data_IF_711107607991
#
_entry.id   IF_711107607991
#
_cell.length_a   1.000
_cell.length_b   1.000
_cell.length_c   1.000
_cell.angle_alpha   90.00
_cell.angle_beta   90.00
_cell.angle_gamma   90.00
#
_symmetry.space_group_name_H-M   'P 1'
#
loop_
_entity.id
_entity.type
_entity.pdbx_description
1 polymer ?
#
# COMPACT_ATOMS: atom_id res chain seq x y z
N UNK A 1 -22.11 -28.51 33.56
CA UNK A 1 -20.38 -28.96 32.75
C UNK A 1 -20.52 -29.81 31.78
N UNK A 2 -20.15 -29.29 30.58
CA UNK A 2 -20.04 -30.03 28.92
C UNK A 2 -18.41 -30.49 29.00
N UNK A 3 -18.27 -32.02 29.08
CA UNK A 3 -17.10 -32.15 28.99
C UNK A 3 -16.49 -31.91 27.61
N UNK A 4 -15.89 -31.74 27.21
CA UNK A 4 -14.73 -31.42 26.02
C UNK A 4 -14.01 -33.07 25.94
N UNK A 5 -14.38 -33.71 24.61
CA UNK A 5 -13.64 -34.81 24.50
C UNK A 5 -12.69 -34.23 23.52
N UNK A 6 -11.17 -34.46 23.71
CA UNK A 6 -9.84 -33.85 23.14
C UNK A 6 -9.51 -35.62 22.13
N UNK A 7 -10.02 -35.09 20.70
CA UNK A 7 -9.47 -36.24 20.41
C UNK A 7 -7.96 -36.08 19.54
N UNK A 8 -7.27 -36.85 20.02
CA UNK A 8 -5.69 -37.34 19.30
C UNK A 8 -5.62 -37.67 18.34
N UNK A 9 -5.15 -36.64 17.54
CA UNK A 9 -5.20 -37.14 16.11
C UNK A 9 -3.52 -37.74 15.54
N UNK A 10 -3.09 -38.98 15.79
CA UNK A 10 -2.17 -39.39 15.57
C UNK A 10 -1.93 -39.55 13.53
N UNK A 11 -1.39 -39.11 12.91
CA UNK A 11 -0.62 -39.49 11.58
C UNK A 11 0.41 -40.29 11.22
N UNK A 12 -0.03 -41.13 10.94
CA UNK A 12 1.15 -42.14 10.66
C UNK A 12 1.06 -42.40 8.72
N UNK A 13 1.49 -41.51 8.31
CA UNK A 13 2.49 -41.87 6.93
C UNK A 13 2.77 -42.66 6.60
N UNK A 14 3.09 -43.74 5.81
CA UNK A 14 3.95 -44.51 5.53
C UNK A 14 3.02 -45.52 4.71
N UNK A 15 3.61 -45.59 3.02
CA UNK A 15 4.32 -46.45 2.57
C UNK A 15 4.50 -46.31 0.97
N UNK A 16 5.28 -45.90 0.51
CA UNK A 16 5.54 -46.15 -1.03
C UNK A 16 5.95 -47.46 -1.39
N UNK A 17 5.70 -47.85 -2.56
CA UNK A 17 6.11 -48.90 -3.49
C UNK A 17 5.75 -50.48 -4.23
N UNK A 18 5.65 -50.08 -5.60
CA UNK A 18 5.82 -51.29 -6.45
C UNK A 18 4.77 -52.62 -6.26
N UNK A 19 3.99 -52.52 -6.93
CA UNK A 19 3.62 -53.65 -7.94
C UNK A 19 4.15 -55.04 -7.43
N UNK A 20 3.24 -56.09 -7.44
CA UNK A 20 2.44 -56.91 -7.59
C UNK A 20 0.72 -57.38 -7.21
N UNK A 21 0.11 -57.23 -7.92
CA UNK A 21 -1.42 -58.08 -7.61
C UNK A 21 -1.61 -59.44 -7.02
N UNK A 22 -2.13 -59.06 -5.37
CA UNK A 22 -2.71 -60.48 -5.23
C UNK A 22 -4.38 -59.40 -4.12
N UNK A 23 -4.84 -59.38 -5.19
CA UNK A 23 -6.65 -58.68 -4.15
C UNK A 23 -6.81 -60.07 -3.28
N UNK A 24 -6.38 -59.76 -2.18
CA UNK A 24 -6.38 -60.23 -0.80
C UNK A 24 -7.73 -59.46 -1.01
N UNK A 25 -9.03 -60.33 -0.40
CA UNK A 25 -10.00 -59.76 0.33
C UNK A 25 -10.05 -58.60 1.30
N UNK A 26 -8.99 -58.86 2.48
CA UNK A 26 -8.63 -57.92 3.38
C UNK A 26 -7.98 -56.85 2.97
N UNK A 27 -7.63 -56.38 1.92
CA UNK A 27 -7.00 -55.23 0.87
C UNK A 27 -8.04 -54.80 0.15
N UNK A 28 -9.31 -55.49 -0.02
CA UNK A 28 -10.27 -54.80 -0.45
C UNK A 28 -11.74 -53.79 0.46
N UNK A 29 -11.10 -54.90 1.56
CA UNK A 29 -11.86 -54.75 3.11
C UNK A 29 -11.26 -53.43 3.58
N UNK A 30 -9.94 -53.41 3.46
CA UNK A 30 -9.48 -52.17 4.05
C UNK A 30 -9.54 -50.42 3.23
N UNK A 31 -9.70 -50.93 1.87
CA UNK A 31 -10.22 -50.11 1.04
C UNK A 31 -11.33 -49.45 0.77
N UNK A 32 -12.64 -50.19 1.03
CA UNK A 32 -13.49 -49.90 1.14
C UNK A 32 -13.90 -49.34 2.49
N UNK A 33 -13.56 -49.59 3.68
CA UNK A 33 -13.34 -49.37 4.84
C UNK A 33 -12.39 -47.94 4.91
N UNK A 34 -11.43 -47.36 4.35
CA UNK A 34 -10.67 -46.28 4.32
C UNK A 34 -11.71 -45.09 3.24
N UNK A 35 -12.44 -45.81 2.61
CA UNK A 35 -13.03 -45.11 1.72
C UNK A 35 -14.29 -44.91 2.39
N UNK A 36 -15.16 -45.32 3.14
CA UNK A 36 -16.14 -45.40 4.43
C UNK A 36 -15.42 -44.16 5.14
N UNK A 37 -14.80 -44.22 5.52
CA UNK A 37 -13.62 -43.54 6.73
C UNK A 37 -13.84 -41.94 6.34
N UNK A 38 -13.24 -41.60 4.96
CA UNK A 38 -13.06 -41.01 4.12
C UNK A 38 -14.24 -39.90 3.69
N UNK A 39 -15.41 -41.07 3.32
CA UNK A 39 -16.67 -40.26 2.71
C UNK A 39 -17.50 -39.49 4.57
N UNK A 40 -17.03 -40.36 5.61
CA UNK A 40 -17.62 -39.80 6.67
C UNK A 40 -16.56 -38.70 7.52
N UNK A 41 -15.24 -38.56 6.68
CA UNK A 41 -14.92 -37.59 7.26
C UNK A 41 -15.19 -36.66 6.76
N UNK A 42 -15.85 -36.74 5.22
CA UNK A 42 -16.07 -35.81 4.28
C UNK A 42 -17.12 -34.98 4.65
N UNK A 43 -18.12 -36.03 5.41
CA UNK A 43 -19.35 -35.49 5.63
C UNK A 43 -19.59 -34.69 6.71
N UNK A 44 -19.20 -34.76 7.81
CA UNK A 44 -18.18 -34.45 8.71
C UNK A 44 -18.04 -33.28 8.91
N UNK A 45 -16.77 -32.94 7.89
CA UNK A 45 -15.88 -31.78 7.50
C UNK A 45 -17.44 -30.92 6.74
N UNK A 46 -17.94 -31.62 6.05
CA UNK A 46 -19.26 -30.54 5.35
C UNK A 46 -20.25 -30.35 5.90
N UNK A 47 -20.60 -30.99 7.01
CA UNK A 47 -22.04 -30.88 8.49
C UNK A 47 -21.12 -30.13 9.45
N UNK A 48 -20.08 -29.86 9.81
CA UNK A 48 -19.53 -28.64 10.76
C UNK A 48 -19.47 -28.00 10.07
N UNK A 49 -19.07 -27.28 9.01
CA UNK A 49 -18.66 -26.29 8.03
C UNK A 49 -16.81 -26.09 8.19
N UNK A 50 -16.06 -27.32 8.16
CA UNK A 50 -14.97 -26.92 8.76
C UNK A 50 -13.82 -26.70 7.20
N UNK A 51 -14.42 -27.32 6.38
CA UNK A 51 -14.17 -26.63 5.12
C UNK A 51 -14.45 -25.22 4.94
N UNK A 52 -15.39 -24.48 5.53
CA UNK A 52 -15.73 -23.31 5.23
C UNK A 52 -15.47 -21.87 6.63
N UNK A 53 -15.08 -22.53 7.58
CA UNK A 53 -14.47 -21.74 8.55
C UNK A 53 -13.17 -21.04 8.57
N UNK A 54 -12.38 -21.74 7.99
CA UNK A 54 -11.09 -21.05 7.60
C UNK A 54 -10.33 -20.96 6.29
N UNK A 55 -10.14 -19.93 5.37
CA UNK A 55 -9.94 -20.06 4.36
C UNK A 55 -8.45 -19.08 4.19
N UNK A 56 -7.42 -20.21 3.56
CA UNK A 56 -6.65 -18.92 2.95
C UNK A 56 -6.11 -18.70 1.87
N UNK A 57 -6.15 -18.13 1.47
CA UNK A 57 -5.09 -17.00 -0.03
C UNK A 57 -4.12 -16.54 -0.11
N UNK A 58 -3.46 -16.78 -0.99
CA UNK A 58 -2.06 -15.93 -1.21
C UNK A 58 -2.41 -15.19 -2.33
N UNK A 59 -1.96 -13.92 -3.00
CA UNK A 59 -2.00 -12.93 -3.95
C UNK A 59 -0.50 -12.06 -3.68
N UNK A 60 -0.17 -11.61 -4.42
CA UNK A 60 0.95 -10.18 -4.65
C UNK A 60 1.60 -10.07 -5.82
N UNK A 61 2.33 -9.03 -5.47
CA UNK A 61 3.14 -8.86 -6.57
C UNK A 61 4.84 -8.88 -7.01
N UNK A 62 5.17 -9.06 -8.23
CA UNK A 62 6.85 -9.19 -7.78
C UNK A 62 7.32 -8.12 -9.37
N UNK A 63 8.00 -7.29 -9.06
CA UNK A 63 8.83 -6.73 -10.57
C UNK A 63 10.40 -6.54 -10.00
N UNK A 64 10.94 -6.14 -11.47
CA UNK A 64 12.33 -5.46 -11.69
C UNK A 64 12.43 -4.27 -12.70
N UNK A 65 13.12 -3.57 -12.24
CA UNK A 65 12.97 -2.44 -12.60
C UNK A 65 14.32 -1.70 -12.85
N UNK A 66 14.48 -1.21 -14.27
CA UNK A 66 15.83 -0.66 -14.88
C UNK A 66 15.36 0.69 -15.35
N UNK A 67 16.69 1.19 -14.99
CA UNK A 67 16.60 3.00 -14.85
C UNK A 67 17.84 3.48 -16.42
N UNK A 68 17.61 4.34 -17.44
CA UNK A 68 18.83 4.61 -18.05
C UNK A 68 18.53 5.50 -18.56
N UNK A 69 19.99 6.67 -18.65
CA UNK A 69 19.51 8.17 -19.64
C UNK A 69 19.63 9.23 -18.42
N UNK A 70 19.98 8.78 -17.20
CA UNK A 70 19.66 10.16 -15.96
C UNK A 70 21.06 10.56 -15.74
N UNK A 71 21.04 11.66 -15.91
CA UNK A 71 22.06 12.68 -15.16
C UNK A 71 22.40 12.49 -13.53
N UNK A 72 21.31 12.16 -12.62
CA UNK A 72 21.28 11.84 -11.14
C UNK A 72 21.59 10.78 -10.75
N UNK A 73 21.23 9.52 -11.66
CA UNK A 73 21.81 8.26 -11.24
C UNK A 73 22.13 7.06 -12.68
N UNK A 74 23.36 6.25 -12.15
CA UNK A 74 23.20 5.34 -13.01
C UNK A 74 22.66 4.50 -13.85
N UNK A 75 22.72 3.78 -14.92
CA UNK A 75 22.28 3.06 -15.65
C UNK A 75 22.18 2.07 -14.89
N UNK A 76 21.05 1.11 -14.86
CA UNK A 76 20.80 -0.29 -14.03
C UNK A 76 19.57 -0.77 -14.12
N UNK A 77 19.70 -1.42 -13.06
CA UNK A 77 18.52 -2.66 -12.62
C UNK A 77 18.79 -1.96 -11.20
N UNK A 78 17.32 -1.62 -10.77
CA UNK A 78 17.61 -0.50 -9.73
C UNK A 78 16.78 -1.47 -8.60
N UNK A 79 15.45 -2.17 -8.86
CA UNK A 79 14.94 -2.79 -7.90
C UNK A 79 14.46 -4.59 -8.27
N UNK A 80 14.63 -4.69 -7.19
CA UNK A 80 14.08 -6.31 -7.48
C UNK A 80 13.17 -6.83 -5.96
N UNK A 81 11.99 -6.73 -6.37
CA UNK A 81 10.68 -6.77 -5.65
C UNK A 81 9.92 -7.98 -5.41
N UNK A 82 9.88 -8.50 -4.66
CA UNK A 82 8.55 -9.22 -4.00
C UNK A 82 7.47 -9.38 -2.97
N UNK A 83 6.66 -9.16 -3.48
CA UNK A 83 5.47 -8.31 -2.29
C UNK A 83 4.02 -9.57 -1.82
N UNK A 84 4.61 -10.42 -1.56
CA UNK A 84 3.61 -11.35 -1.03
C UNK A 84 2.46 -11.30 -0.20
N UNK A 85 0.85 -11.59 -0.53
CA UNK A 85 -0.19 -10.86 0.34
C UNK A 85 -0.49 -12.36 0.75
N UNK A 86 -1.11 -11.99 2.22
CA UNK A 86 -1.79 -13.43 2.77
C UNK A 86 -3.14 -12.89 3.26
N UNK A 87 -3.94 -14.03 3.01
CA UNK A 87 -5.39 -13.90 3.25
C UNK A 87 -5.95 -14.69 4.52
N UNK A 88 -5.84 -14.75 5.69
CA UNK A 88 -6.66 -15.46 6.22
C UNK A 88 -7.43 -15.21 6.81
N UNK A 89 -8.91 -15.86 6.48
CA UNK A 89 -10.45 -15.26 6.52
C UNK A 89 -10.64 -16.19 7.52
N UNK A 90 -11.92 -16.25 8.81
CA UNK A 90 -12.16 -16.77 9.55
C UNK A 90 -13.79 -16.43 9.60
N UNK A 91 -14.72 -17.69 8.77
CA UNK A 91 -16.20 -17.52 8.76
C UNK A 91 -16.08 -16.15 7.50
N UNK A 92 -16.88 -15.63 7.63
CA UNK A 92 -17.64 -14.71 7.18
C UNK A 92 -17.22 -13.53 7.86
N UNK A 93 -16.74 -13.60 9.05
CA UNK A 93 -16.95 -12.50 10.20
C UNK A 93 -15.09 -11.55 10.46
N UNK A 94 -13.86 -12.39 10.02
CA UNK A 94 -12.83 -11.86 10.59
C UNK A 94 -12.23 -12.49 9.07
N UNK A 95 -11.41 -11.16 8.65
CA UNK A 95 -10.04 -11.23 7.42
C UNK A 95 -8.38 -11.09 8.03
N UNK A 96 -7.85 -11.41 8.69
CA UNK A 96 -6.54 -11.12 8.35
C UNK A 96 -5.98 -10.83 7.16
N UNK A 97 -5.41 -9.86 6.81
CA UNK A 97 -4.25 -9.28 5.16
C UNK A 97 -3.33 -8.68 5.86
N UNK A 98 -2.13 -9.42 5.04
CA UNK A 98 -1.16 -8.75 5.22
C UNK A 98 -0.31 -9.04 3.96
N UNK A 99 0.59 -7.92 3.81
CA UNK A 99 1.86 -7.60 2.62
C UNK A 99 2.92 -7.30 3.20
N UNK A 100 4.25 -8.28 2.64
CA UNK A 100 5.38 -7.90 3.03
C UNK A 100 5.96 -7.59 2.12
N UNK A 101 6.49 -6.72 2.20
CA UNK A 101 7.39 -5.85 0.95
C UNK A 101 8.79 -6.75 1.00
N UNK A 102 9.50 -7.34 0.05
CA UNK A 102 10.86 -7.94 0.16
C UNK A 102 11.37 -7.71 -1.31
N UNK A 103 12.71 -6.68 -0.75
CA UNK A 103 13.50 -6.29 -1.67
C UNK A 103 14.77 -5.82 -1.65
N UNK A 104 15.56 -6.06 -2.64
CA UNK A 104 17.26 -5.94 -2.49
C UNK A 104 17.17 -4.35 -2.64
N UNK A 105 18.07 -3.83 -1.65
CA UNK A 105 18.55 -2.44 -1.45
C UNK A 105 19.97 -1.86 -1.86
N UNK A 106 20.41 -0.60 -2.45
CA UNK A 106 21.78 -0.59 -2.58
C UNK A 106 23.01 -1.11 -2.28
N UNK A 107 22.90 -1.55 -0.79
CA UNK A 107 24.29 -2.50 -0.93
C UNK A 107 24.52 -4.03 -1.04
N UNK A 108 23.22 -4.27 -2.15
CA UNK A 108 22.86 -5.34 -2.39
C UNK A 108 21.91 -6.60 -1.31
N UNK A 109 21.72 -5.84 0.02
CA UNK A 109 21.24 -6.60 0.86
C UNK A 109 19.75 -6.77 0.69
N UNK A 110 19.23 -7.81 1.46
CA UNK A 110 18.08 -8.37 1.43
C UNK A 110 17.02 -8.15 2.57
N UNK A 111 15.68 -6.63 2.02
CA UNK A 111 15.01 -5.57 3.40
C UNK A 111 13.76 -6.40 3.26
N UNK A 112 13.27 -6.33 4.55
CA UNK A 112 11.88 -6.87 4.82
C UNK A 112 10.74 -6.01 5.02
N UNK A 113 9.96 -5.55 4.76
CA UNK A 113 9.39 -4.80 5.69
C UNK A 113 7.63 -5.43 5.42
N UNK A 114 6.93 -4.92 6.26
CA UNK A 114 5.48 -5.50 6.05
C UNK A 114 4.47 -3.98 5.89
N UNK A 115 4.50 -4.23 4.59
CA UNK A 115 3.81 -2.73 4.03
C UNK A 115 2.20 -2.43 4.61
N UNK A 116 1.64 -3.49 4.97
CA UNK A 116 0.55 -3.52 5.80
C UNK A 116 0.54 -4.59 6.50
N UNK A 117 -0.27 -5.04 7.75
CA UNK A 117 -1.32 -5.91 8.39
C UNK A 117 -2.27 -6.18 9.20
N UNK A 118 -3.55 -6.26 8.89
CA UNK A 118 -4.75 -5.72 9.52
C UNK A 118 -5.56 -7.13 9.89
N UNK A 119 -6.73 -7.11 11.20
CA UNK A 119 -7.43 -7.35 11.03
C UNK A 119 -9.07 -7.03 11.21
N UNK A 120 -9.49 -8.03 10.21
CA UNK A 120 -11.31 -7.13 9.47
C UNK A 120 -11.97 -7.93 10.14
N UNK A 121 -12.64 -7.40 11.18
CA UNK A 121 -14.42 -7.52 11.66
C UNK A 121 -14.79 -6.74 10.61
N UNK A 122 -15.30 -7.92 9.95
CA UNK A 122 -16.70 -7.58 9.33
C UNK A 122 -18.08 -7.56 10.33
N UNK A 123 -18.25 -6.14 10.30
CA UNK A 123 -19.94 -6.09 11.10
C UNK A 123 -21.36 -6.25 10.26
N UNK A 124 -20.95 -6.07 8.98
CA UNK A 124 -22.00 -6.20 8.42
C UNK A 124 -22.03 -5.84 6.75
N UNK A 125 -23.38 -6.05 5.70
CA UNK A 125 -22.35 -5.61 4.39
C UNK A 125 -22.12 -4.44 3.93
N UNK A 126 -21.87 -3.52 4.90
CA UNK A 126 -21.90 -1.95 4.96
C UNK A 126 -20.40 -1.37 5.38
N UNK A 127 -19.95 -2.16 6.37
CA UNK A 127 -18.68 -1.75 7.56
C UNK A 127 -17.83 -2.82 7.79
N UNK A 128 -16.53 -2.12 8.08
CA UNK A 128 -15.63 -3.52 8.52
C UNK A 128 -14.98 -2.62 9.08
N UNK A 129 -14.57 -2.70 10.26
CA UNK A 129 -13.51 -2.52 11.46
C UNK A 129 -11.90 -3.23 11.44
N UNK A 130 -11.13 -2.12 10.90
CA UNK A 130 -9.95 -2.53 10.53
C UNK A 130 -8.79 -2.17 12.24
N UNK A 131 -8.28 -2.82 12.64
CA UNK A 131 -7.53 -2.67 13.39
C UNK A 131 -5.97 -3.10 12.96
N UNK A 132 -4.89 -2.27 12.48
CA UNK A 132 -3.64 -2.81 12.57
C UNK A 132 -2.69 -1.74 11.86
N UNK A 133 -1.92 -1.96 11.21
CA UNK A 133 -0.59 -1.20 9.75
C UNK A 133 -1.68 -1.18 8.83
N UNK A 134 -2.19 0.02 8.66
CA UNK A 134 -2.99 -0.07 7.10
C UNK A 134 -2.56 1.11 6.25
N UNK A 135 -2.68 1.03 4.75
CA UNK A 135 -2.53 1.89 3.56
C UNK A 135 -3.48 2.83 4.25
N UNK A 136 -2.66 4.21 4.19
CA UNK A 136 -3.26 5.96 4.61
C UNK A 136 -4.59 6.18 3.51
N UNK A 137 -5.96 5.87 4.21
CA UNK A 137 -6.98 6.00 3.24
C UNK A 137 -7.01 7.55 2.56
N UNK A 138 -6.51 8.42 3.02
CA UNK A 138 -6.12 9.90 2.67
C UNK A 138 -5.32 9.62 0.81
N UNK A 139 -6.43 10.09 0.16
CA UNK A 139 -6.13 10.20 -1.87
C UNK A 139 -6.74 8.38 -2.01
N UNK A 140 -6.20 8.39 -3.42
CA UNK A 140 -6.74 7.13 -3.73
C UNK A 140 -5.34 6.08 -4.62
N UNK A 141 -4.35 6.87 -4.62
CA UNK A 141 -3.30 6.31 -5.64
C UNK A 141 -2.50 5.26 -3.94
N UNK A 142 -2.18 5.55 -3.28
CA UNK A 142 -1.68 4.62 -2.19
C UNK A 142 -2.87 3.04 -1.82
N UNK A 143 -3.75 3.63 -1.62
CA UNK A 143 -4.60 2.17 -1.33
C UNK A 143 -5.68 1.60 -2.50
N UNK A 144 -4.86 2.05 -3.64
CA UNK A 144 -5.89 1.39 -4.87
C UNK A 144 -4.64 1.16 -5.84
N UNK A 145 -3.51 1.72 -6.34
CA UNK A 145 -2.53 1.65 -7.40
C UNK A 145 -1.39 1.45 -7.27
N UNK A 146 -1.26 1.66 -6.11
CA UNK A 146 0.63 1.56 -5.67
C UNK A 146 1.44 0.39 -5.90
N UNK A 147 0.31 -0.81 -6.10
CA UNK A 147 1.26 -2.46 -6.62
C UNK A 147 2.10 -2.04 -8.02
N UNK A 148 2.83 -2.35 -8.31
CA UNK A 148 3.46 -2.63 -9.71
C UNK A 148 3.00 -2.78 -11.11
N UNK A 149 2.35 -3.76 -10.37
CA UNK A 149 1.11 -4.28 -12.34
C UNK A 149 0.33 -3.79 -12.12
N UNK A 150 -0.04 -2.26 -10.79
CA UNK A 150 -1.78 -1.91 -11.11
C UNK A 150 -1.25 -0.58 -11.69
N UNK A 151 -0.50 -0.03 -11.10
CA UNK A 151 0.46 0.66 -11.97
C UNK A 151 0.61 1.38 -12.85
N UNK A 152 -0.10 2.52 -13.97
CA UNK A 152 0.05 2.43 -15.23
C UNK A 152 1.89 2.79 -15.57
N UNK A 153 2.32 3.43 -15.06
CA UNK A 153 3.63 3.80 -14.92
C UNK A 153 4.63 2.88 -14.09
N UNK A 154 5.64 2.99 -14.55
CA UNK A 154 6.95 1.82 -13.70
C UNK A 154 7.09 2.18 -11.96
N UNK A 155 7.19 4.43 -12.22
CA UNK A 155 7.32 5.04 -10.83
C UNK A 155 5.89 5.28 -10.08
N UNK A 156 6.13 5.54 -9.06
CA UNK A 156 4.86 6.43 -7.62
C UNK A 156 4.49 8.20 -8.88
N UNK A 157 3.45 8.33 -9.24
CA UNK A 157 3.56 9.94 -8.92
C UNK A 157 4.27 10.63 -8.23
N UNK A 158 5.01 11.93 -8.73
CA UNK A 158 5.58 12.66 -8.33
C UNK A 158 4.76 13.34 -7.00
N UNK A 159 5.48 13.05 -5.52
CA UNK A 159 5.13 13.64 -4.41
C UNK A 159 4.24 12.38 -3.52
N UNK A 160 3.47 11.27 -4.33
CA UNK A 160 3.43 10.19 -3.89
C UNK A 160 3.95 8.94 -3.59
N UNK A 161 5.87 9.10 -3.71
CA UNK A 161 6.70 7.72 -3.01
C UNK A 161 6.86 8.45 -1.51
N UNK A 162 7.85 7.57 -1.12
CA UNK A 162 8.46 8.04 0.21
C UNK A 162 8.63 9.41 0.66
N UNK A 163 8.85 9.94 1.37
CA UNK A 163 9.10 11.21 1.65
C UNK A 163 8.30 12.85 0.44
N UNK A 164 7.37 12.20 0.40
CA UNK A 164 6.19 12.81 -0.49
C UNK A 164 4.80 13.24 0.32
N UNK A 165 4.58 14.38 -0.06
CA UNK A 165 3.41 15.10 0.61
C UNK A 165 2.08 14.37 0.86
N UNK A 166 2.12 13.20 0.03
CA UNK A 166 0.68 12.04 0.60
C UNK A 166 1.35 10.72 1.53
N UNK A 167 0.14 11.05 2.76
CA UNK A 167 0.55 9.63 3.59
C UNK A 167 1.06 8.70 3.09
N UNK A 168 1.80 7.54 3.78
CA UNK A 168 1.72 6.37 3.07
C UNK A 168 1.29 5.05 4.00
N UNK A 169 1.22 5.30 5.48
CA UNK A 169 0.36 4.08 6.40
C UNK A 169 -0.10 4.62 7.61
N UNK A 170 -1.16 4.14 8.44
CA UNK A 170 -1.18 4.14 9.74
C UNK A 170 -1.22 3.02 10.58
N UNK A 171 -0.65 3.13 11.65
CA UNK A 171 -1.16 1.66 12.97
C UNK A 171 -2.23 2.80 13.66
N UNK A 172 -3.47 1.74 13.69
CA UNK A 172 -4.67 1.98 14.46
C UNK A 172 -5.66 1.20 14.04
N UNK A 173 -7.04 2.13 14.25
CA UNK A 173 -8.14 1.61 13.97
C UNK A 173 -8.84 2.38 12.55
N UNK A 174 -9.20 1.66 12.15
CA UNK A 174 -9.93 2.08 10.70
C UNK A 174 -11.10 1.41 11.22
N UNK A 175 -12.78 2.48 10.48
CA UNK A 175 -14.23 1.73 10.13
C UNK A 175 -14.03 2.28 8.89
N UNK A 176 -13.98 1.17 8.09
CA UNK A 176 -14.24 1.30 5.96
C UNK A 176 -15.62 0.63 5.97
N UNK A 177 -15.95 1.21 4.64
CA UNK A 177 -17.09 0.42 3.75
C UNK A 177 -18.07 1.00 2.96
N UNK A 178 -18.60 1.06 2.23
CA UNK A 178 -19.63 1.08 0.62
C UNK A 178 -20.97 1.29 1.01
N UNK A 179 -21.88 2.30 0.59
CA UNK A 179 -23.49 1.79 0.42
C UNK A 179 -23.75 1.95 -0.67
N UNK A 180 -25.18 1.48 -1.04
CA UNK A 180 -25.66 1.59 -2.32
C UNK A 180 -26.32 3.25 -1.98
N UNK A 181 -26.74 3.92 -2.76
CA UNK A 181 -27.52 5.72 -3.00
C UNK A 181 -28.88 4.78 -3.56
N UNK A 182 -28.98 6.04 -4.59
CA UNK A 182 -30.03 5.62 -5.30
C UNK A 182 -29.80 4.99 -6.84
N UNK A 183 -30.17 4.46 -7.23
CA UNK A 183 -30.29 3.85 -8.69
C UNK A 183 -28.74 3.18 -8.77
N UNK A 184 -28.12 3.52 -10.00
CA UNK A 184 -26.55 3.02 -9.64
C UNK A 184 -25.67 3.74 -9.32
N UNK A 185 -26.14 4.78 -8.50
CA UNK A 185 -24.94 5.71 -7.58
C UNK A 185 -24.33 5.32 -6.25
N UNK A 186 -23.24 5.06 -5.98
CA UNK A 186 -22.67 4.36 -4.65
C UNK A 186 -21.77 5.50 -3.84
N UNK A 187 -21.67 5.25 -2.71
CA UNK A 187 -20.68 6.03 -1.93
C UNK A 187 -19.88 4.99 -1.32
N UNK A 188 -18.17 5.65 -1.08
CA UNK A 188 -17.33 4.22 0.14
C UNK A 188 -16.88 5.22 1.11
N UNK A 189 -16.69 4.91 2.04
CA UNK A 189 -15.58 6.10 3.29
C UNK A 189 -14.50 4.81 3.70
N UNK A 190 -13.56 5.66 4.55
CA UNK A 190 -12.81 5.18 5.17
C UNK A 190 -12.48 6.23 6.62
N UNK A 191 -13.08 6.11 7.87
CA UNK A 191 -12.95 6.76 8.89
C UNK A 191 -11.83 6.23 10.03
N UNK A 192 -10.66 6.80 10.57
CA UNK A 192 -9.80 6.11 11.36
C UNK A 192 -9.29 7.51 12.57
N UNK A 193 -8.45 6.21 13.17
CA UNK A 193 -7.36 6.79 14.48
C UNK A 193 -6.33 6.67 14.51
N UNK A 194 -5.23 6.89 14.54
CA UNK A 194 -3.86 6.13 14.56
C UNK A 194 -2.73 6.96 15.05
N UNK A 195 -1.59 6.67 15.52
CA UNK A 195 -0.40 7.07 15.77
C UNK A 195 -0.34 8.01 15.25
N UNK A 196 0.12 9.55 15.28
CA UNK A 196 0.67 10.89 14.47
C UNK A 196 1.65 10.20 13.90
N UNK A 197 2.09 10.95 12.98
CA UNK A 197 3.25 10.90 12.02
C UNK A 197 4.44 11.41 12.97
N UNK A 198 5.70 11.58 12.48
CA UNK A 198 6.74 12.45 13.63
C UNK A 198 7.29 12.86 12.38
N UNK A 199 8.19 14.66 12.78
CA UNK A 199 9.03 15.03 11.64
C UNK A 199 10.13 14.92 12.15
N UNK A 200 10.65 14.22 11.86
CA UNK A 200 12.35 13.57 11.47
C UNK A 200 12.92 15.36 11.27
N UNK A 201 14.02 15.99 12.11
CA UNK A 201 15.30 16.78 11.87
C UNK A 201 16.53 16.57 11.93
N UNK A 202 17.25 16.15 10.76
CA UNK A 202 18.27 15.90 10.70
C UNK A 202 19.37 16.98 10.91
N UNK A 203 20.39 17.01 11.89
CA UNK A 203 20.90 18.49 11.94
C UNK A 203 21.97 18.36 12.14
N UNK A 204 22.79 17.86 10.89
CA UNK A 204 24.54 17.19 10.86
C UNK A 204 25.81 18.27 10.80
N UNK A 205 26.89 18.66 11.73
CA UNK A 205 27.03 19.87 12.02
C UNK A 205 28.06 20.05 10.23
N UNK A 206 27.78 21.18 9.78
CA UNK A 206 28.30 21.36 8.83
C UNK A 206 27.56 21.04 7.37
N UNK A 207 26.38 20.17 7.68
CA UNK A 207 25.37 20.36 6.36
C UNK A 207 23.98 21.19 6.94
N UNK A 208 23.61 20.77 5.43
CA UNK A 208 22.23 21.63 5.72
C UNK A 208 21.02 20.70 6.38
N UNK A 209 20.13 21.60 7.19
CA UNK A 209 19.50 20.69 7.92
C UNK A 209 18.45 20.19 6.79
N UNK A 210 18.11 18.72 7.41
CA UNK A 210 17.27 18.00 6.36
C UNK A 210 16.18 18.09 7.46
N UNK A 211 14.91 18.18 6.89
CA UNK A 211 13.67 17.63 7.08
C UNK A 211 12.66 16.70 6.54
N UNK A 212 12.05 15.74 7.02
CA UNK A 212 11.21 14.59 6.44
C UNK A 212 9.97 14.38 7.57
N UNK A 213 9.28 14.24 6.68
CA UNK A 213 7.74 14.28 7.45
C UNK A 213 7.59 12.42 7.07
N UNK A 214 8.22 11.74 8.45
CA UNK A 214 7.86 10.17 8.54
C UNK A 214 6.47 9.99 8.62
N UNK A 215 6.08 9.66 7.36
CA UNK A 215 3.96 9.66 7.55
C UNK A 215 4.04 7.76 6.82
N UNK A 216 4.88 6.72 7.75
CA UNK A 216 4.87 5.61 7.67
C UNK A 216 4.40 4.88 9.30
N UNK A 217 3.51 3.96 9.20
CA UNK A 217 3.32 3.81 10.38
C UNK A 217 4.00 3.17 11.38
N UNK A 218 4.23 4.04 12.59
CA UNK A 218 5.21 3.49 13.98
C UNK A 218 4.27 3.15 14.63
N UNK A 219 5.14 2.14 15.81
CA UNK A 219 4.51 1.18 16.77
C UNK A 219 4.84 2.63 17.83
N UNK A 220 5.33 3.70 17.80
CA UNK A 220 5.41 4.61 18.62
C UNK A 220 3.80 5.29 18.77
N UNK A 221 3.84 6.19 19.96
CA UNK A 221 2.96 7.25 19.74
C UNK A 221 3.53 8.35 20.75
N UNK A 222 5.02 8.72 20.49
CA UNK A 222 5.75 9.53 21.46
C UNK A 222 5.44 10.14 22.10
N UNK A 223 4.33 11.16 21.37
CA UNK A 223 3.72 12.83 21.65
C UNK A 223 2.33 12.22 22.32
N UNK A 224 2.00 11.12 22.44
CA UNK A 224 0.69 10.97 23.31
C UNK A 224 -0.62 11.46 22.30
N UNK A 225 -0.38 12.01 20.85
CA UNK A 225 -1.40 12.65 20.65
C UNK A 225 -2.23 11.27 19.37
N UNK A 226 -3.48 11.19 19.43
CA UNK A 226 -3.80 10.71 17.74
C UNK A 226 -4.25 11.20 17.06
N UNK A 227 -3.73 11.19 15.96
CA UNK A 227 -4.72 11.46 14.50
C UNK A 227 -6.08 11.10 14.14
N UNK A 228 -6.65 11.80 13.45
CA UNK A 228 -8.07 11.18 12.92
C UNK A 228 -8.25 11.78 11.83
N UNK A 229 -8.84 10.75 10.53
CA UNK A 229 -9.16 11.10 9.39
C UNK A 229 -9.72 10.68 8.68
N UNK A 230 -9.82 10.64 7.40
CA UNK A 230 -10.43 9.72 6.65
C UNK A 230 -10.98 10.16 5.06
N UNK A 231 -11.42 9.00 4.27
CA UNK A 231 -12.03 9.80 2.78
C UNK A 231 -13.58 9.07 3.20
N UNK A 232 -13.81 10.03 1.82
CA UNK A 232 -15.11 9.85 1.67
C UNK A 232 -15.44 9.94 -0.17
N UNK A 233 -15.28 9.01 -0.67
CA UNK A 233 -15.89 8.80 -2.36
C UNK A 233 -16.96 8.63 -2.45
N UNK A 234 -17.54 9.08 -3.77
CA UNK A 234 -18.81 9.41 -4.32
C UNK A 234 -18.32 8.75 -5.19
N UNK A 235 -19.58 7.90 -5.94
CA UNK A 235 -19.92 7.05 -7.95
C UNK A 235 -21.10 7.69 -7.88
N UNK A 236 -21.54 8.85 -8.51
CA UNK A 236 -22.50 9.02 -9.51
C UNK A 236 -22.97 8.04 -10.17
N UNK A 237 -22.34 7.72 -10.90
CA UNK A 237 -22.06 6.28 -11.91
C UNK A 237 -21.19 5.64 -11.41
N UNK A 238 -21.26 3.81 -12.28
CA UNK A 238 -20.08 3.43 -11.88
C UNK A 238 -18.76 3.46 -12.68
N UNK A 239 -18.72 4.42 -13.17
CA UNK A 239 -17.28 5.08 -14.71
C UNK A 239 -16.30 5.89 -13.71
N UNK A 240 -17.52 7.30 -12.71
CA UNK A 240 -16.65 8.00 -12.32
C UNK A 240 -16.62 7.95 -10.45
N UNK A 241 -15.77 8.14 -9.70
CA UNK A 241 -15.77 7.97 -8.61
C UNK A 241 -14.52 9.68 -8.55
N UNK A 242 -15.20 10.17 -7.17
CA UNK A 242 -14.94 11.19 -6.91
C UNK A 242 -14.40 11.09 -5.46
N UNK A 243 -13.49 11.62 -5.22
CA UNK A 243 -13.04 11.37 -3.34
C UNK A 243 -12.66 12.55 -2.98
N UNK A 244 -12.99 12.83 -1.39
CA UNK A 244 -12.45 13.80 -0.45
C UNK A 244 -11.61 13.09 0.74
N UNK A 245 -10.59 14.04 0.92
CA UNK A 245 -9.93 13.29 2.52
C UNK A 245 -9.56 14.61 3.27
N UNK A 246 -8.86 14.05 4.34
CA UNK A 246 -8.53 14.65 5.27
C UNK A 246 -8.17 14.02 6.32
N UNK A 247 -7.45 14.71 7.39
CA UNK A 247 -6.49 14.28 9.01
C UNK A 247 -6.15 15.54 9.33
N UNK A 248 -6.38 15.18 10.70
CA UNK A 248 -6.20 16.35 11.81
C UNK A 248 -5.31 15.48 12.88
N UNK A 249 -4.64 16.35 13.84
CA UNK A 249 -4.24 15.52 14.71
C UNK A 249 -3.19 16.60 15.40
N UNK A 250 -1.98 15.99 16.08
CA UNK A 250 -0.68 16.31 16.18
C UNK A 250 0.65 15.55 16.00
N UNK A 251 1.42 16.50 15.06
CA UNK A 251 2.88 15.51 15.02
C UNK A 251 3.90 15.86 16.15
N UNK A 252 4.70 15.04 16.60
CA UNK A 252 6.05 14.94 17.54
C UNK A 252 7.13 15.40 16.58
N UNK A 253 8.05 15.67 16.87
CA UNK A 253 9.28 16.28 16.38
C UNK A 253 10.66 15.37 17.21
N UNK A 254 11.40 14.53 16.28
CA UNK A 254 12.24 14.21 16.53
C UNK A 254 13.54 14.35 15.67
N UNK A 255 14.86 14.17 16.41
CA UNK A 255 16.16 14.77 16.01
C UNK A 255 16.99 13.82 15.74
N UNK A 256 17.46 13.46 14.37
CA UNK A 256 18.39 12.56 13.91
C UNK A 256 17.20 11.65 12.91
N UNK A 257 17.46 10.50 12.89
CA UNK A 257 16.61 9.41 12.49
C UNK A 257 15.88 8.43 13.17
N UNK A 258 15.52 8.20 14.15
CA UNK A 258 14.36 7.48 15.28
C UNK A 258 13.37 8.04 15.32
N UNK A 259 12.20 7.91 14.53
CA UNK A 259 10.51 8.30 14.88
C UNK A 259 10.38 7.89 16.85
N UNK A 260 11.41 6.79 17.43
CA UNK A 260 10.55 6.93 18.72
C UNK A 260 11.60 7.61 19.84
N UNK A 261 12.66 8.57 19.37
CA UNK A 261 13.51 9.16 20.15
C UNK A 261 12.54 11.04 19.56
N UNK A 262 11.91 11.43 20.58
CA UNK A 262 11.50 12.72 20.35
C UNK A 262 12.43 13.54 20.86
N UNK A 263 12.78 15.15 20.36
CA UNK A 263 13.09 15.95 21.15
C UNK A 263 12.89 16.62 22.29
N UNK A 264 13.85 16.56 23.17
CA UNK A 264 13.73 16.48 24.59
C UNK A 264 13.10 18.29 24.53
N UNK A 265 11.76 18.79 25.10
CA UNK A 265 11.27 19.83 25.37
C UNK A 265 10.68 20.78 23.76
N UNK A 266 10.87 19.93 23.04
CA UNK A 266 10.03 20.36 21.85
C UNK A 266 8.64 20.01 21.87
N UNK A 267 7.62 21.10 21.58
CA UNK A 267 6.22 21.06 21.66
C UNK A 267 5.53 20.41 20.49
N UNK A 268 4.72 19.47 20.30
CA UNK A 268 3.61 18.94 19.47
C UNK A 268 2.85 19.92 18.53
N UNK A 269 2.97 19.72 17.29
CA UNK A 269 2.51 20.64 16.46
C UNK A 269 1.14 20.63 15.88
N UNK A 270 0.45 21.63 15.28
CA UNK A 270 -1.15 21.17 14.54
C UNK A 270 -0.43 20.20 12.93
N UNK A 271 -1.00 18.89 12.79
CA UNK A 271 -1.34 17.99 11.62
C UNK A 271 -2.32 18.62 11.01
N UNK A 272 -2.04 18.91 9.70
CA UNK A 272 -3.40 18.62 8.73
C UNK A 272 -2.76 18.21 7.71
N UNK A 273 -3.46 17.45 7.32
CA UNK A 273 -3.75 16.68 5.34
C UNK A 273 -5.27 17.00 5.01
N UNK A 274 -4.79 17.49 3.46
CA UNK A 274 -6.42 17.99 3.00
C UNK A 274 -6.01 16.95 1.31
N UNK A 275 -6.88 16.46 0.75
CA UNK A 275 -6.83 15.47 -0.17
C UNK A 275 -8.04 15.59 -1.39
N UNK A 276 -8.14 15.54 -2.43
CA UNK A 276 -8.92 15.17 -3.50
C UNK A 276 -8.71 14.52 -4.34
N UNK A 277 -9.71 13.73 -5.13
CA UNK A 277 -9.32 12.67 -6.02
C UNK A 277 -10.64 12.39 -6.65
N UNK A 278 -10.54 12.11 -8.03
CA UNK A 278 -10.87 11.71 -9.20
C UNK A 278 -10.62 10.32 -10.07
N UNK A 279 -11.40 9.60 -10.54
CA UNK A 279 -11.00 8.38 -11.23
C UNK A 279 -12.36 8.55 -12.39
N UNK A 280 -12.07 8.41 -13.62
CA UNK A 280 -12.89 7.91 -14.37
C UNK A 280 -12.55 6.69 -15.61
N UNK A 281 -13.43 6.20 -16.11
CA UNK A 281 -13.41 5.01 -17.05
C UNK A 281 -14.19 5.23 -17.76
N UNK A 282 -13.77 5.15 -18.94
CA UNK A 282 -14.54 5.41 -20.58
C UNK A 282 -14.12 3.89 -21.15
N UNK A 283 -14.66 3.22 -21.43
CA UNK A 283 -14.27 1.60 -21.94
C UNK A 283 -12.86 1.40 -21.69
N UNK A 284 -11.62 1.14 -22.57
CA UNK A 284 -10.31 1.44 -22.57
C UNK A 284 -9.72 2.71 -22.29
N UNK A 285 -10.55 3.50 -21.89
CA UNK A 285 -10.06 4.91 -21.53
C UNK A 285 -9.87 5.06 -19.80
N UNK A 286 -8.81 5.28 -19.29
CA UNK A 286 -8.66 5.43 -17.77
C UNK A 286 -8.34 7.12 -17.76
N UNK A 287 -8.83 8.22 -17.04
CA UNK A 287 -8.61 9.34 -16.51
C UNK A 287 -8.09 9.43 -14.74
N UNK A 288 -6.88 9.65 -14.50
CA UNK A 288 -7.18 10.11 -12.95
C UNK A 288 -6.39 11.08 -12.70
N UNK A 289 -6.86 11.41 -11.81
CA UNK A 289 -6.27 12.87 -11.04
C UNK A 289 -6.01 13.07 -9.05
N UNK A 290 -5.34 13.46 -8.43
CA UNK A 290 -5.20 13.22 -7.35
C UNK A 290 -4.74 14.37 -6.81
N UNK A 291 -5.17 15.67 -6.20
CA UNK A 291 -4.03 16.84 -5.32
C UNK A 291 -4.49 16.19 -3.79
N UNK A 292 -2.84 16.05 -2.89
CA UNK A 292 -2.62 16.51 -1.29
C UNK A 292 -2.00 17.81 -1.43
N UNK A 293 -2.81 18.00 0.16
CA UNK A 293 -1.56 18.83 1.07
C UNK A 293 -1.78 18.44 2.32
N UNK A 294 0.02 18.23 2.85
CA UNK A 294 0.05 18.61 4.44
C UNK A 294 0.51 19.53 4.50
N UNK A 295 0.46 19.87 6.15
CA UNK A 295 0.80 20.82 6.33
C UNK A 295 1.11 20.43 8.18
N UNK A 296 2.11 21.37 8.67
CA UNK A 296 2.64 20.95 10.22
C UNK A 296 3.05 22.45 10.42
N UNK A 297 2.16 22.68 11.78
CA UNK A 297 2.28 24.12 12.32
C UNK A 297 3.43 24.73 12.53
N UNK A 298 3.73 25.80 12.37
CA UNK A 298 4.83 26.53 13.56
C UNK A 298 4.89 26.68 14.70
N UNK A 299 5.96 26.22 15.05
CA UNK A 299 6.08 26.60 16.72
C UNK A 299 7.41 27.91 16.73
N UNK A 300 7.59 28.92 17.63
CA UNK A 300 8.29 29.85 17.54
C UNK A 300 9.50 29.90 18.48
N UNK A 301 9.06 29.06 19.10
CA UNK A 301 10.29 28.77 20.19
C UNK A 301 10.86 26.96 19.74
N UNK A 302 10.64 26.63 18.69
CA UNK A 302 11.99 25.61 18.60
C UNK A 302 13.03 25.48 19.12
N UNK A 303 13.51 25.02 19.67
CA UNK A 303 15.13 24.75 20.00
C UNK A 303 15.62 23.79 18.53
N UNK A 304 15.15 23.16 17.85
CA UNK A 304 15.51 22.07 17.18
C UNK A 304 16.26 22.46 15.82
N UNK A 305 17.42 22.29 15.93
CA UNK A 305 18.49 22.58 14.86
C UNK A 305 18.93 23.72 15.00
N UNK A 306 19.13 24.21 16.19
CA UNK A 306 19.16 26.12 16.22
C UNK A 306 18.11 26.75 15.75
N UNK A 307 16.29 26.35 15.82
CA UNK A 307 15.37 27.23 15.49
C UNK A 307 15.49 27.43 13.87
N UNK A 308 15.92 26.21 13.21
CA UNK A 308 15.68 26.12 11.79
C UNK A 308 14.52 26.20 11.39
N UNK A 309 13.48 25.04 12.03
CA UNK A 309 12.03 24.58 12.01
C UNK A 309 11.19 25.52 12.68
N UNK A 310 10.91 26.65 12.80
CA UNK A 310 10.11 27.61 13.37
C UNK A 310 8.68 28.01 12.62
N UNK A 311 8.78 27.82 11.04
CA UNK A 311 7.70 28.47 10.27
C UNK A 311 6.71 27.05 9.95
N UNK A 312 5.82 27.38 9.82
CA UNK A 312 5.15 26.15 9.20
C UNK A 312 5.61 25.58 7.82
N UNK A 313 5.54 24.18 7.92
CA UNK A 313 6.03 23.63 6.69
C UNK A 313 4.60 22.97 5.88
N UNK A 314 4.60 23.41 4.65
CA UNK A 314 3.88 22.58 3.72
C UNK A 314 4.41 21.77 2.85
N UNK A 315 3.34 20.73 2.34
CA UNK A 315 4.06 19.76 1.22
C UNK A 315 2.49 19.67 0.22
N UNK A 316 3.03 19.88 -0.76
CA UNK A 316 1.94 19.68 -1.97
C UNK A 316 2.22 18.85 -2.80
N UNK A 317 0.64 17.60 -3.17
CA UNK A 317 1.61 17.31 -4.44
C UNK A 317 0.30 16.85 -5.13
N UNK A 318 0.35 16.87 -6.39
CA UNK A 318 -0.73 16.62 -7.61
C UNK A 318 -0.25 16.14 -8.74
N UNK A 319 -1.31 15.22 -9.48
CA UNK A 319 -1.17 14.73 -10.61
C UNK A 319 -2.14 14.39 -11.49
N UNK A 320 -2.20 14.00 -12.32
CA UNK A 320 -3.24 13.52 -13.88
C UNK A 320 -2.56 13.00 -14.76
N UNK A 321 -2.94 11.74 -14.84
CA UNK A 321 -2.85 10.51 -16.19
C UNK A 321 -3.96 9.77 -16.52
N UNK A 322 -3.84 9.94 -17.96
CA UNK A 322 -4.37 9.16 -18.70
C UNK A 322 -3.79 8.29 -19.20
N UNK A 323 -4.24 6.67 -19.45
CA UNK A 323 -3.93 5.35 -19.82
C UNK A 323 -4.95 5.19 -20.67
N UNK A 324 -4.69 4.64 -22.05
CA UNK A 324 -5.58 4.53 -23.42
C UNK A 324 -4.64 2.98 -23.44
N UNK A 325 -5.92 1.41 -23.51
CA UNK A 325 -5.65 0.43 -23.96
C UNK A 325 -6.30 0.67 -25.13
N UNK A 326 -5.60 0.25 -26.54
CA UNK A 326 -5.57 0.21 -27.94
C UNK A 326 -6.93 -0.75 -28.10
N UNK A 327 -7.93 -0.81 -28.48
CA UNK A 327 -8.73 -2.06 -28.76
C UNK A 327 -8.77 -3.01 -29.40
N UNK A 328 -8.67 -4.28 -29.24
CA UNK A 328 -8.28 -5.53 -29.60
C UNK A 328 -6.49 -5.72 -29.63
N UNK A 329 -6.06 -5.28 -29.09
CA UNK A 329 -3.96 -5.05 -28.77
C UNK A 329 -4.50 -5.28 -27.09
N UNK A 330 -2.86 -5.72 -27.40
CA UNK A 330 -1.98 -5.67 -25.86
C UNK A 330 -1.54 -4.67 -25.78
N UNK A 331 -1.34 -3.65 -26.18
CA UNK A 331 -0.70 -2.19 -26.01
C UNK A 331 -1.97 -0.93 -25.31
N UNK A 332 -0.87 -0.67 -24.03
CA UNK A 332 -1.91 0.24 -23.58
C UNK A 332 -0.94 1.90 -23.52
N UNK A 333 -1.35 2.65 -24.15
CA UNK A 333 -0.39 4.18 -24.33
C UNK A 333 -0.69 5.15 -22.77
N UNK A 334 0.50 5.81 -21.71
CA UNK A 334 -0.10 6.25 -20.81
C UNK A 334 0.92 7.82 -21.22
N UNK A 335 0.00 8.31 -20.52
CA UNK A 335 0.85 9.79 -20.05
C UNK A 335 0.17 10.42 -18.73
N UNK A 336 1.31 10.81 -17.93
CA UNK A 336 1.24 11.50 -16.57
C UNK A 336 1.69 12.97 -16.72
N UNK A 337 1.25 13.60 -15.66
CA UNK A 337 1.62 14.86 -16.05
C UNK A 337 1.77 15.50 -14.05
N UNK A 338 2.50 15.55 -13.18
CA UNK A 338 2.64 16.27 -11.74
C UNK A 338 3.37 17.30 -11.36
N UNK A 339 3.37 17.46 -9.92
CA UNK A 339 3.97 18.41 -9.42
C UNK A 339 4.37 18.05 -8.03
N UNK A 340 5.14 18.19 -7.44
CA UNK A 340 5.62 18.73 -5.93
C UNK A 340 6.24 19.87 -5.32
N UNK A 341 5.58 20.58 -4.76
CA UNK A 341 6.02 21.62 -3.75
C UNK A 341 6.12 20.42 -1.69
N UNK A 342 7.79 21.49 -1.78
CA UNK A 342 7.96 20.98 -0.29
C UNK A 342 8.84 22.60 0.39
N UNK A 343 8.89 21.89 1.73
CA UNK A 343 9.69 23.41 2.14
C UNK A 343 10.91 23.53 1.48
N UNK A 344 11.67 22.24 1.61
CA UNK A 344 12.81 22.55 0.45
C UNK A 344 12.95 22.56 -0.82
N UNK A 345 13.10 23.64 -1.14
CA UNK A 345 13.15 23.91 -2.43
C UNK A 345 13.94 23.15 -3.63
N UNK A 346 14.77 22.50 -3.05
CA UNK A 346 15.84 21.66 -3.48
C UNK A 346 14.95 20.16 -4.14
N UNK A 347 14.14 19.66 -3.20
CA UNK A 347 13.11 19.12 -3.68
C UNK A 347 11.62 19.19 -4.27
N UNK A 348 11.51 20.54 -4.95
CA UNK A 348 10.58 20.91 -5.85
C UNK A 348 10.93 20.94 -7.34
N UNK A 349 9.69 20.60 -8.06
CA UNK A 349 9.90 19.94 -9.35
C UNK A 349 8.49 19.61 -10.18
N UNK A 350 8.46 19.87 -10.86
CA UNK A 350 7.33 19.67 -12.03
C UNK A 350 8.30 18.29 -12.47
N UNK A 351 6.69 17.02 -12.69
CA UNK A 351 7.16 15.72 -13.72
C UNK A 351 6.43 15.69 -14.61
N UNK A 352 6.75 15.58 -15.73
CA UNK A 352 5.77 14.83 -16.76
C UNK A 352 6.20 13.65 -17.35
N UNK A 353 5.72 12.49 -17.81
CA UNK A 353 5.83 11.07 -17.89
C UNK A 353 5.05 10.58 -19.57
N UNK A 354 5.89 9.63 -20.02
CA UNK A 354 4.76 8.98 -21.13
C UNK A 354 5.61 7.98 -21.37
N UNK A 355 4.58 7.23 -21.97
CA UNK A 355 4.98 5.48 -21.12
C UNK A 355 3.80 4.51 -22.22
N UNK A 356 4.39 3.30 -22.39
CA UNK A 356 3.95 2.51 -23.32
C UNK A 356 4.07 1.15 -22.18
N UNK A 357 2.87 0.45 -22.44
CA UNK A 357 2.71 -0.70 -21.58
C UNK A 357 2.41 -2.13 -22.97
N UNK A 358 3.05 -3.15 -22.60
CA UNK A 358 2.84 -4.32 -23.59
C UNK A 358 2.03 -5.43 -22.24
N UNK A 359 0.52 -5.76 -22.51
CA UNK A 359 0.21 -6.67 -21.33
C UNK A 359 0.09 -8.27 -21.95
N UNK A 360 1.15 -9.11 -21.56
CA UNK A 360 1.17 -10.31 -21.96
C UNK A 360 -0.10 -11.04 -21.39
N UNK A 361 -0.83 -10.60 -20.45
CA UNK A 361 -2.30 -10.75 -19.81
C UNK A 361 -2.25 -9.94 -18.80
N UNK A 362 -3.44 -9.75 -17.96
CA UNK A 362 -3.79 -8.29 -17.18
C UNK A 362 -3.06 -8.45 -15.84
N UNK A 363 -2.46 -9.46 -15.77
CA UNK A 363 -1.72 -9.28 -14.37
C UNK A 363 0.08 -9.17 -14.53
N UNK A 364 0.47 -9.66 -16.33
CA UNK A 364 1.83 -9.53 -16.23
C UNK A 364 2.17 -8.68 -17.66
N UNK A 365 2.89 -7.93 -17.74
CA UNK A 365 3.09 -6.79 -18.09
C UNK A 365 4.28 -6.07 -18.11
N UNK A 366 4.86 -5.82 -19.13
CA UNK A 366 5.81 -5.09 -19.34
C UNK A 366 5.64 -3.38 -19.82
N UNK A 367 6.65 -2.29 -18.81
CA UNK A 367 6.22 -1.01 -19.55
C UNK A 367 7.61 -0.25 -19.65
N UNK A 368 7.38 0.49 -20.91
CA UNK A 368 8.75 1.44 -20.67
C UNK A 368 7.89 2.59 -20.39
N UNK A 369 8.94 3.97 -19.64
CA UNK A 369 8.45 5.20 -20.05
C UNK A 369 9.56 6.20 -20.02
N UNK A 370 9.28 7.15 -21.22
CA UNK A 370 10.88 8.71 -20.33
C UNK A 370 9.49 9.61 -19.81
N UNK A 371 10.76 10.05 -18.56
CA UNK A 371 10.27 10.24 -17.59
C UNK A 371 11.15 11.94 -17.16
N UNK A 372 10.68 12.81 -17.32
CA UNK A 372 11.43 13.85 -16.73
C UNK A 372 10.83 14.97 -15.54
N UNK A 373 11.85 15.19 -14.76
CA UNK A 373 11.85 16.01 -13.73
C UNK A 373 12.38 17.27 -14.05
N UNK A 374 12.02 18.53 -14.15
CA UNK A 374 12.12 19.85 -14.28
C UNK A 374 12.28 20.49 -13.22
N UNK A 375 13.33 20.73 -12.02
CA UNK A 375 13.36 21.10 -10.53
C UNK A 375 13.20 22.80 -10.42
N UNK A 376 12.45 23.45 -9.86
CA UNK A 376 12.47 24.88 -9.62
C UNK A 376 14.23 25.39 -9.16
N UNK A 377 14.75 24.82 -8.39
CA UNK A 377 15.77 25.42 -7.44
C UNK A 377 16.75 25.29 -9.03
N UNK A 378 17.08 26.23 -9.96
CA UNK A 378 17.93 26.18 -10.99
C UNK A 378 19.62 25.98 -10.75
N UNK A 379 19.93 25.67 -9.48
CA UNK A 379 21.11 24.99 -9.40
C UNK A 379 20.95 23.50 -9.42
N UNK A 380 20.07 23.04 -9.41
CA UNK A 380 19.77 21.37 -9.85
C UNK A 380 19.59 21.49 -11.29
N UNK A 381 20.37 20.93 -11.98
CA UNK A 381 19.71 20.10 -13.58
C UNK A 381 18.65 19.55 -13.58
N UNK A 382 17.83 19.78 -14.52
CA UNK A 382 17.12 18.61 -14.95
C UNK A 382 17.45 16.97 -14.94
N UNK A 383 16.14 16.45 -14.91
CA UNK A 383 16.48 15.08 -14.82
C UNK A 383 15.56 13.87 -15.29
N UNK A 384 16.60 13.41 -16.88
CA UNK A 384 15.62 12.76 -18.14
C UNK A 384 16.03 11.55 -17.91
N UNK A 385 15.10 10.51 -18.09
CA UNK A 385 15.11 9.06 -17.96
C UNK A 385 13.98 8.19 -18.56
N UNK A 386 14.70 6.91 -18.58
CA UNK A 386 13.64 5.51 -19.38
C UNK A 386 13.90 4.70 -18.36
N UNK A 387 12.65 4.74 -17.41
CA UNK A 387 12.56 3.77 -16.36
C UNK A 387 11.80 2.39 -17.53
N UNK A 388 12.07 1.06 -17.16
CA UNK A 388 11.75 -0.40 -17.78
C UNK A 388 11.21 -0.68 -16.82
N UNK A 389 9.80 -1.76 -16.51
CA UNK A 389 9.63 -2.52 -15.38
C UNK A 389 9.08 -3.89 -16.19
N UNK A 390 9.57 -4.86 -15.81
CA UNK A 390 8.89 -5.62 -15.87
C UNK A 390 7.84 -6.41 -14.64
N UNK A 391 6.45 -6.15 -14.57
CA UNK A 391 5.55 -6.28 -12.95
C UNK A 391 4.78 -7.59 -13.61
N UNK A 392 4.32 -8.51 -11.96
CA UNK A 392 3.84 -9.73 -12.69
C UNK A 392 3.04 -9.67 -11.24
N UNK A 393 1.65 -9.54 -11.23
CA UNK A 393 1.03 -10.02 -9.93
C UNK A 393 0.23 -11.34 -10.14
N UNK A 394 0.36 -12.23 -8.83
CA UNK A 394 -0.48 -13.42 -9.08
C UNK A 394 -1.24 -13.90 -7.66
#
# INVERSE_FOLDING_TARGET
>A
MKKLHFIKLSLAASVLASGTAIANEDTESKIANLESQMAALREDVKSNNLDTLSKLHMAGYANVDAIAGSDRQEDGFTAARFAPIFHFQFSDRVLFEGELEIETNADGETEIAAEYATIDLMLNDYMALVAGKFLSPIGQFRQNVHPSWINKLPTAPVGFGHGGAAPLSDLGVQLRGGIPLSGSMRANYALFTSNGPTLVVDADPGEEVEIELETEAAASNGDGNFVYGGRVGFLPVPALELGLSGALGKIGVAEGHDVSDLAAGEPDRDYTVLGADAVYNLDTLQLRGEFIQQTVGSEANSAVAGGAVTEELEYTAWYAQAAYRVPDTKWEGVVRIGDLDTPGADANRSQWSAGVNYLFANHVIIKAAYTVDDYDDNAIDDDERFNIQLAYGF
#
